data_IF_035750470884
#
_entry.id   IF_035750470884
#
_cell.length_a   1.000
_cell.length_b   1.000
_cell.length_c   1.000
_cell.angle_alpha   90.00
_cell.angle_beta   90.00
_cell.angle_gamma   90.00
#
_symmetry.space_group_name_H-M   'P 1'
#
loop_
_entity.id
_entity.type
_entity.pdbx_description
1 polymer ?
#
# COMPACT_ATOMS: atom_id res chain seq x y z
N UNK A 1 -10.09 28.75 10.60
CA UNK A 1 -8.36 28.11 11.14
C UNK A 1 -8.90 26.55 10.78
N UNK A 2 -7.80 25.93 10.36
CA UNK A 2 -7.79 24.42 10.36
C UNK A 2 -6.55 24.63 11.82
N UNK A 3 -7.33 23.27 12.82
CA UNK A 3 -6.24 23.12 14.47
C UNK A 3 -5.84 21.98 13.78
N UNK A 4 -4.44 22.51 13.93
CA UNK A 4 -3.29 21.14 13.88
C UNK A 4 -2.93 21.02 15.32
N UNK A 5 -3.19 19.83 15.64
CA UNK A 5 -2.97 19.20 16.52
C UNK A 5 -1.41 18.82 16.90
N UNK A 6 -0.84 19.38 17.73
CA UNK A 6 0.51 19.21 18.42
C UNK A 6 0.96 18.52 19.21
N UNK A 7 1.56 17.05 18.24
CA UNK A 7 1.75 15.99 18.56
C UNK A 7 3.38 16.45 19.71
N UNK A 8 3.17 16.54 20.44
CA UNK A 8 4.46 16.51 21.66
C UNK A 8 5.47 15.24 21.85
N UNK A 9 6.55 15.24 21.63
CA UNK A 9 7.54 14.11 22.02
C UNK A 9 6.93 14.26 23.28
N UNK A 10 7.02 12.97 23.48
CA UNK A 10 6.98 12.84 25.05
C UNK A 10 9.05 12.22 25.21
N UNK A 11 9.52 13.30 26.25
CA UNK A 11 10.81 13.34 26.33
C UNK A 11 10.67 12.30 27.32
N UNK A 12 11.36 11.15 28.01
CA UNK A 12 11.05 10.69 28.70
C UNK A 12 13.03 10.34 28.89
N UNK A 13 14.02 11.24 29.46
CA UNK A 13 15.24 11.33 29.84
C UNK A 13 15.88 10.05 30.56
N UNK A 14 16.64 9.04 29.95
CA UNK A 14 17.72 8.09 30.37
C UNK A 14 19.04 7.89 29.00
N UNK A 15 19.55 8.50 29.49
CA UNK A 15 20.74 8.08 28.63
C UNK A 15 20.98 6.32 27.98
N UNK A 16 20.86 6.44 26.73
CA UNK A 16 20.78 5.01 25.95
C UNK A 16 19.67 4.81 24.52
N UNK A 17 20.02 5.22 23.63
CA UNK A 17 19.13 5.00 22.88
C UNK A 17 18.02 5.86 22.18
N UNK A 18 18.39 6.65 21.26
CA UNK A 18 17.60 8.18 20.61
C UNK A 18 16.80 6.59 20.09
N UNK A 19 15.35 6.35 20.87
CA UNK A 19 14.19 6.06 20.29
C UNK A 19 13.39 6.50 20.22
N UNK A 20 12.32 7.01 19.02
CA UNK A 20 11.42 7.92 18.49
C UNK A 20 10.38 6.88 18.48
N UNK A 21 9.55 7.77 19.65
CA UNK A 21 8.05 6.63 19.98
C UNK A 21 6.87 7.07 19.13
N UNK A 22 6.32 6.73 18.27
CA UNK A 22 4.94 7.29 18.20
C UNK A 22 3.65 6.36 18.35
N UNK A 23 2.53 6.96 18.69
CA UNK A 23 1.05 6.21 19.16
C UNK A 23 0.08 6.99 18.70
N UNK A 24 -0.83 6.09 17.01
CA UNK A 24 -1.93 6.32 16.70
C UNK A 24 -2.96 6.41 17.52
N UNK A 25 -3.64 7.11 19.37
CA UNK A 25 -4.80 6.93 19.75
C UNK A 25 -5.99 7.80 18.78
N UNK A 26 -5.67 7.69 17.53
CA UNK A 26 -6.73 8.78 16.73
C UNK A 26 -7.96 7.38 16.42
N UNK A 27 -8.76 8.12 15.58
CA UNK A 27 -9.87 6.88 14.42
C UNK A 27 -9.69 7.08 13.03
N UNK A 28 -8.44 7.83 12.94
CA UNK A 28 -7.93 8.39 11.36
C UNK A 28 -6.67 7.71 11.14
N UNK A 29 -5.77 7.61 10.19
CA UNK A 29 -4.57 7.66 10.15
C UNK A 29 -3.60 8.96 10.41
N UNK A 30 -2.75 8.47 10.99
CA UNK A 30 -1.27 9.70 11.21
C UNK A 30 -0.61 9.62 10.50
N UNK A 31 -0.28 10.94 9.62
CA UNK A 31 0.90 11.20 8.48
C UNK A 31 2.18 10.99 9.71
N UNK A 32 3.25 10.74 9.57
CA UNK A 32 4.69 10.82 10.09
C UNK A 32 5.80 10.84 8.87
N UNK A 33 6.88 12.07 9.13
CA UNK A 33 8.14 11.99 8.98
C UNK A 33 8.84 11.62 9.48
N UNK A 34 10.04 10.68 9.46
CA UNK A 34 10.86 10.29 10.11
C UNK A 34 11.99 11.21 9.98
N UNK A 35 13.08 10.94 10.89
CA UNK A 35 14.60 11.50 10.69
C UNK A 35 15.10 11.68 9.79
N UNK A 36 14.78 10.02 8.86
CA UNK A 36 15.49 9.99 7.64
C UNK A 36 14.82 10.47 6.46
N UNK A 37 13.79 11.00 6.49
CA UNK A 37 12.94 11.68 5.44
C UNK A 37 12.26 10.34 5.09
N UNK A 38 11.49 9.26 5.69
CA UNK A 38 10.83 7.87 5.04
C UNK A 38 9.58 8.69 5.91
N UNK A 39 8.59 8.65 5.17
CA UNK A 39 7.14 8.44 5.41
C UNK A 39 6.41 7.15 6.41
N UNK A 40 5.63 7.65 7.05
CA UNK A 40 4.85 6.29 7.39
C UNK A 40 3.28 6.94 7.61
N UNK A 41 2.22 6.45 7.31
CA UNK A 41 1.49 6.39 7.37
C UNK A 41 0.84 5.35 8.54
N UNK A 42 0.79 6.02 9.75
CA UNK A 42 0.43 4.53 11.05
C UNK A 42 -1.27 4.90 11.13
N UNK A 43 -1.92 3.63 11.14
CA UNK A 43 -3.26 3.12 11.19
C UNK A 43 -3.52 3.18 12.67
N UNK A 44 -4.37 3.67 12.80
CA UNK A 44 -5.75 3.77 14.40
C UNK A 44 -5.08 2.32 15.33
N UNK A 45 -4.96 2.60 16.16
CA UNK A 45 -4.19 1.72 17.47
C UNK A 45 -2.91 1.08 17.40
N UNK A 46 -2.05 1.48 16.14
CA UNK A 46 -0.40 1.12 15.83
C UNK A 46 0.37 2.10 16.85
N UNK A 47 1.64 1.12 16.81
CA UNK A 47 2.56 1.97 17.65
C UNK A 47 3.57 1.84 16.54
N UNK A 48 4.94 2.95 16.54
CA UNK A 48 5.39 2.83 15.88
C UNK A 48 7.11 3.08 16.90
N UNK A 49 8.21 2.32 17.12
CA UNK A 49 9.26 2.82 17.81
C UNK A 49 10.30 2.41 16.56
N UNK A 50 10.91 3.95 16.40
CA UNK A 50 12.19 4.06 15.38
C UNK A 50 13.59 4.77 15.98
N UNK A 51 14.60 4.40 14.95
CA UNK A 51 15.60 4.30 15.23
C UNK A 51 16.61 3.91 14.54
N UNK A 52 17.65 5.13 14.10
CA UNK A 52 18.42 5.33 13.16
C UNK A 52 20.13 5.23 12.99
N UNK A 53 20.19 4.43 14.58
CA UNK A 53 21.26 4.14 15.50
C UNK A 53 21.59 2.70 14.98
N UNK A 54 21.25 1.86 14.48
CA UNK A 54 21.26 0.62 14.28
C UNK A 54 22.61 0.08 13.74
N UNK A 55 23.64 -0.85 14.15
CA UNK A 55 24.79 -1.15 13.93
C UNK A 55 24.67 -1.68 12.44
N UNK A 56 25.66 -1.26 11.69
CA UNK A 56 25.63 -1.42 9.85
C UNK A 56 25.02 -0.60 9.10
N UNK A 57 24.70 0.78 9.63
CA UNK A 57 23.78 1.80 9.14
C UNK A 57 22.48 1.20 9.41
N UNK A 58 21.66 0.23 9.36
CA UNK A 58 20.56 -0.08 9.59
C UNK A 58 19.54 1.14 10.67
N UNK A 59 18.28 1.33 9.99
CA UNK A 59 17.30 2.12 10.52
C UNK A 59 16.21 1.13 10.46
N UNK A 60 15.81 0.99 12.31
CA UNK A 60 15.03 0.25 12.46
C UNK A 60 13.88 0.79 12.99
N UNK A 61 12.21 0.06 12.81
CA UNK A 61 11.54 0.40 13.36
C UNK A 61 10.56 -0.55 13.51
N UNK A 62 10.11 -0.85 14.91
CA UNK A 62 9.54 -1.82 15.78
C UNK A 62 8.01 -1.19 15.54
N UNK A 63 7.23 -2.23 14.92
CA UNK A 63 5.89 -1.77 14.45
C UNK A 63 5.04 -2.60 15.37
N UNK A 64 4.32 -2.45 15.97
CA UNK A 64 2.73 -3.05 16.77
C UNK A 64 1.51 -1.99 15.74
N UNK A 65 0.63 -3.29 15.56
CA UNK A 65 -0.82 -2.67 14.58
C UNK A 65 -0.42 -2.82 13.25
N UNK A 66 -0.88 -1.83 12.30
CA UNK A 66 -0.97 -1.69 11.08
C UNK A 66 -0.23 -0.33 10.67
N UNK A 67 0.84 -0.20 9.57
CA UNK A 67 1.17 0.95 8.92
C UNK A 67 1.66 0.87 7.63
N UNK A 68 1.51 2.02 6.90
CA UNK A 68 2.02 1.93 5.40
C UNK A 68 3.35 2.56 5.67
N UNK A 69 4.47 2.65 4.97
CA UNK A 69 5.93 2.68 4.83
C UNK A 69 6.25 3.19 3.18
N UNK A 70 6.61 4.36 3.42
CA UNK A 70 7.50 4.85 2.17
C UNK A 70 9.07 5.26 2.32
N UNK A 71 9.67 4.11 2.16
CA UNK A 71 11.12 4.34 2.77
C UNK A 71 12.23 5.09 1.61
N UNK A 72 12.67 6.02 2.21
CA UNK A 72 13.34 6.72 1.32
C UNK A 72 15.11 5.80 0.88
N UNK A 73 15.33 5.94 -0.47
CA UNK A 73 16.76 4.78 -0.42
C UNK A 73 17.39 5.74 -0.34
N UNK A 74 18.71 5.45 0.94
CA UNK A 74 19.38 5.46 1.37
C UNK A 74 20.92 5.06 0.74
N UNK A 75 21.79 5.20 0.19
CA UNK A 75 23.33 4.34 -0.32
C UNK A 75 23.66 3.74 1.50
N UNK A 76 23.62 2.24 1.04
CA UNK A 76 24.34 1.24 2.14
C UNK A 76 23.68 1.07 3.15
N UNK A 77 22.19 2.05 3.24
CA UNK A 77 21.42 1.83 4.93
C UNK A 77 20.32 0.80 4.01
N UNK A 78 20.61 -0.21 4.86
CA UNK A 78 18.99 -1.07 5.10
C UNK A 78 17.61 -0.22 5.85
N UNK A 79 16.35 -0.87 5.60
CA UNK A 79 15.50 -0.12 6.75
C UNK A 79 14.72 -1.21 7.14
N UNK A 80 14.65 -1.75 8.68
CA UNK A 80 14.24 -2.75 9.07
C UNK A 80 12.73 -2.78 9.71
N UNK A 81 11.80 -3.08 9.49
CA UNK A 81 10.45 -3.67 10.16
C UNK A 81 10.49 -4.72 11.11
N UNK A 82 10.44 -4.40 12.28
CA UNK A 82 10.08 -5.71 13.37
C UNK A 82 8.72 -5.72 13.96
N UNK A 83 8.01 -6.51 13.69
CA UNK A 83 7.08 -7.07 14.11
C UNK A 83 7.13 -8.11 15.39
N UNK A 84 6.18 -8.19 16.07
CA UNK A 84 6.43 -9.49 16.99
C UNK A 84 6.02 -11.14 16.31
N UNK A 85 6.27 -11.10 15.02
CA UNK A 85 6.14 -12.13 14.31
C UNK A 85 6.82 -12.41 12.88
N UNK A 86 7.43 -11.31 12.62
CA UNK A 86 8.20 -11.12 11.47
C UNK A 86 9.05 -9.99 11.30
N UNK A 87 10.18 -10.15 10.47
CA UNK A 87 10.81 -8.86 10.23
C UNK A 87 10.69 -8.80 8.86
N UNK A 88 10.53 -7.59 8.52
CA UNK A 88 11.25 -6.90 7.19
C UNK A 88 12.07 -5.76 6.54
N UNK A 89 12.62 -6.10 5.39
CA UNK A 89 13.77 -5.79 5.36
C UNK A 89 13.88 -5.22 3.72
N UNK A 90 14.41 -3.70 3.40
CA UNK A 90 14.06 -2.78 2.40
C UNK A 90 14.71 -1.66 2.52
N UNK A 91 15.39 -1.61 1.18
CA UNK A 91 15.86 -0.50 1.24
C UNK A 91 15.98 0.80 0.73
N UNK A 92 14.63 1.01 0.06
CA UNK A 92 13.83 1.83 -0.82
C UNK A 92 12.47 1.90 -1.20
N UNK A 93 11.79 1.69 -0.55
CA UNK A 93 10.32 0.77 -0.98
C UNK A 93 8.85 1.33 -0.49
N UNK A 94 8.13 1.16 -1.07
CA UNK A 94 6.35 1.28 -0.48
C UNK A 94 5.73 0.46 -0.21
N UNK A 95 5.87 -0.05 1.07
CA UNK A 95 4.97 -0.99 1.46
C UNK A 95 3.78 -1.23 2.88
N UNK A 96 3.07 -2.22 2.19
CA UNK A 96 1.74 -1.90 3.40
C UNK A 96 2.65 -3.33 5.00
N UNK A 97 2.68 -3.10 6.22
CA UNK A 97 2.44 -3.94 7.50
C UNK A 97 1.48 -4.16 7.91
N UNK A 98 1.05 -5.22 7.98
CA UNK A 98 -0.29 -5.27 8.91
C UNK A 98 -0.19 -6.60 9.59
N UNK A 99 0.24 -6.26 11.27
CA UNK A 99 0.29 -6.88 12.44
C UNK A 99 -0.85 -7.36 13.46
N UNK A 100 -1.89 -6.51 12.73
CA UNK A 100 -3.14 -6.33 14.36
C UNK A 100 -3.46 -7.58 14.67
N UNK A 101 -3.16 -8.56 14.20
CA UNK A 101 -3.61 -9.96 14.64
C UNK A 101 -2.91 -10.86 15.05
N UNK A 102 -2.90 -11.40 16.63
CA UNK A 102 -1.75 -11.81 17.27
C UNK A 102 -1.76 -13.47 15.99
N UNK A 103 -0.44 -13.82 15.76
CA UNK A 103 0.19 -15.13 14.81
C UNK A 103 -0.19 -15.21 13.66
N UNK A 104 -0.92 -13.77 13.21
CA UNK A 104 -1.02 -13.58 11.91
C UNK A 104 -0.98 -11.97 11.55
N UNK A 105 0.70 -11.93 10.00
CA UNK A 105 0.75 -10.62 9.64
C UNK A 105 0.78 -10.74 8.64
N UNK A 106 0.86 -9.44 7.38
CA UNK A 106 0.96 -9.61 5.91
C UNK A 106 1.61 -8.43 5.66
N UNK A 107 2.53 -8.91 4.79
CA UNK A 107 3.24 -7.72 3.98
C UNK A 107 2.63 -7.36 2.69
N UNK A 108 2.63 -6.19 2.25
CA UNK A 108 2.15 -5.76 0.53
C UNK A 108 2.77 -5.07 0.21
N UNK A 109 3.58 -5.14 -1.06
CA UNK A 109 4.47 -4.04 -1.53
C UNK A 109 3.66 -3.64 -2.81
N UNK A 110 4.30 -2.38 -2.77
CA UNK A 110 3.44 -1.13 -3.69
C UNK A 110 4.19 -1.02 -4.82
N UNK A 111 5.58 -0.58 -4.33
CA UNK A 111 6.68 -0.37 -5.18
C UNK A 111 8.05 -1.05 -4.66
N UNK A 112 9.01 -1.57 -5.51
CA UNK A 112 10.22 -2.48 -5.38
C UNK A 112 10.05 -3.39 -4.44
N UNK A 113 11.16 -3.62 -3.38
CA UNK A 113 11.54 -5.10 -3.45
C UNK A 113 11.77 -5.45 -1.83
N UNK A 114 11.06 -6.36 -1.06
CA UNK A 114 11.13 -6.18 0.35
C UNK A 114 11.37 -8.03 0.30
N UNK A 115 12.20 -8.02 1.24
CA UNK A 115 12.68 -9.27 2.50
C UNK A 115 12.24 -9.45 3.49
N UNK A 116 11.08 -10.53 3.90
CA UNK A 116 10.09 -11.21 4.14
C UNK A 116 10.95 -12.34 5.27
N UNK A 117 11.20 -12.23 6.65
CA UNK A 117 11.52 -13.22 7.54
C UNK A 117 11.00 -13.38 8.50
N UNK A 118 10.72 -14.83 9.22
CA UNK A 118 9.80 -15.30 10.33
C UNK A 118 11.24 -16.33 10.68
N UNK A 119 10.73 -16.67 12.17
CA UNK A 119 11.82 -17.79 12.54
C UNK A 119 12.17 -18.85 11.21
N UNK A 120 11.43 -19.25 10.47
CA UNK A 120 11.27 -20.50 9.67
C UNK A 120 11.65 -20.20 8.57
N UNK A 121 11.22 -19.03 7.96
CA UNK A 121 11.34 -19.09 6.43
C UNK A 121 11.39 -17.75 5.83
N UNK A 122 12.24 -17.28 4.86
CA UNK A 122 12.75 -15.80 4.20
C UNK A 122 12.04 -16.04 2.82
N UNK A 123 11.34 -15.26 2.44
CA UNK A 123 11.24 -14.68 1.00
C UNK A 123 11.61 -13.41 0.82
N UNK A 124 11.76 -13.12 -1.09
CA UNK A 124 11.88 -11.59 -1.23
C UNK A 124 10.39 -11.71 -2.03
N UNK A 125 9.52 -10.70 -2.17
CA UNK A 125 8.21 -10.10 -2.22
C UNK A 125 8.68 -8.95 -3.38
N UNK A 126 7.93 -8.99 -4.42
CA UNK A 126 8.01 -7.59 -5.11
C UNK A 126 6.77 -6.52 -5.48
N UNK A 127 7.01 -5.42 -6.44
CA UNK A 127 5.67 -4.92 -6.30
C UNK A 127 4.26 -5.52 -6.93
N UNK A 128 3.20 -5.31 -6.23
CA UNK A 128 2.11 -6.10 -6.28
C UNK A 128 2.03 -7.52 -5.80
N UNK A 129 3.18 -8.00 -5.03
CA UNK A 129 3.36 -8.85 -4.29
C UNK A 129 3.31 -8.73 -2.94
N UNK A 130 2.55 -10.07 -2.04
CA UNK A 130 2.09 -10.16 -0.33
C UNK A 130 3.26 -11.41 0.07
N UNK A 131 3.25 -11.18 1.00
CA UNK A 131 3.75 -12.14 2.02
C UNK A 131 2.84 -12.06 3.22
N UNK A 132 1.82 -13.36 3.62
CA UNK A 132 1.31 -13.24 4.69
C UNK A 132 1.80 -14.62 5.61
N UNK A 133 2.13 -14.63 6.84
CA UNK A 133 2.24 -15.12 7.72
C UNK A 133 1.08 -15.71 8.66
N UNK A 134 0.31 -17.23 8.21
CA UNK A 134 -0.94 -18.19 8.20
C UNK A 134 -0.72 -19.00 9.17
N UNK A 135 -1.07 -19.37 10.46
CA UNK A 135 -0.69 -20.42 11.18
C UNK A 135 0.63 -21.10 11.41
N UNK A 136 1.80 -20.18 11.40
CA UNK A 136 2.93 -19.75 11.29
C UNK A 136 3.79 -20.01 9.81
N UNK A 137 2.69 -20.59 8.81
CA UNK A 137 3.18 -20.57 7.44
C UNK A 137 3.50 -19.53 6.85
N UNK A 138 4.89 -19.09 6.42
CA UNK A 138 5.10 -17.88 5.43
C UNK A 138 4.40 -17.94 4.02
N UNK A 139 3.34 -17.86 3.30
CA UNK A 139 2.92 -17.77 2.35
C UNK A 139 2.80 -16.58 1.22
N UNK A 140 2.85 -16.44 0.16
CA UNK A 140 3.28 -15.78 -0.71
C UNK A 140 2.20 -15.50 -2.13
N UNK A 141 1.88 -14.56 -2.32
CA UNK A 141 0.68 -14.09 -3.69
C UNK A 141 0.65 -12.88 -4.07
N UNK A 142 0.16 -12.73 -5.16
CA UNK A 142 -0.01 -11.04 -5.87
C UNK A 142 -1.17 -10.73 -5.08
N UNK A 143 -0.96 -9.02 -5.13
CA UNK A 143 -2.52 -8.55 -4.11
C UNK A 143 -3.34 -8.19 -5.46
N UNK A 144 -4.50 -9.41 -4.92
CA UNK A 144 -5.42 -8.88 -5.92
C UNK A 144 -6.51 -7.54 -6.02
N UNK A 145 -6.29 -6.23 -5.31
CA UNK A 145 -6.53 -5.13 -5.40
C UNK A 145 -5.75 -4.43 -4.35
N UNK A 146 -4.88 -3.60 -5.41
CA UNK A 146 -3.77 -2.88 -4.86
C UNK A 146 -4.44 -1.47 -3.93
N UNK A 147 -5.53 -0.67 -5.01
CA UNK A 147 -6.46 0.33 -3.91
C UNK A 147 -6.81 -0.32 -2.36
N UNK A 148 -7.78 -0.92 -2.87
CA UNK A 148 -8.15 -1.81 -1.80
C UNK A 148 -6.90 -1.79 -0.21
N UNK A 149 -6.43 -1.96 -1.01
CA UNK A 149 -4.82 -2.40 0.51
C UNK A 149 -4.24 -1.50 0.82
N UNK A 150 -3.86 -0.17 0.31
CA UNK A 150 -3.05 0.99 0.32
C UNK A 150 -3.87 2.28 0.55
N UNK A 151 -5.63 1.96 0.74
CA UNK A 151 -6.22 3.49 0.59
C UNK A 151 -6.16 4.09 0.10
N UNK A 152 -7.25 4.61 -0.17
CA UNK A 152 -7.45 6.40 -1.39
C UNK A 152 -6.78 7.46 -1.31
N UNK A 153 -5.84 7.52 -0.20
CA UNK A 153 -5.06 8.78 -0.19
C UNK A 153 -3.83 8.85 -1.00
N UNK A 154 -3.22 7.27 -1.35
CA UNK A 154 -2.35 7.37 -2.24
C UNK A 154 -3.03 6.97 -4.06
N UNK A 155 -3.66 7.50 -3.98
CA UNK A 155 -3.99 7.70 -5.47
C UNK A 155 -2.87 8.00 -6.70
N UNK A 156 -1.68 7.87 -6.55
CA UNK A 156 -0.95 7.68 -7.87
C UNK A 156 -1.40 6.11 -8.70
N UNK A 157 -2.45 5.67 -8.72
CA UNK A 157 -2.96 4.75 -9.59
C UNK A 157 -3.19 5.40 -11.05
N UNK A 158 -1.78 5.86 -11.66
CA UNK A 158 -1.84 6.41 -12.52
C UNK A 158 -1.76 5.05 -13.58
N UNK A 159 -2.56 4.92 -14.83
CA UNK A 159 -2.20 4.02 -16.01
C UNK A 159 -2.19 4.93 -16.93
N UNK A 160 -1.79 4.60 -18.07
CA UNK A 160 -1.61 5.38 -19.48
C UNK A 160 -1.91 3.81 -20.41
N UNK A 161 -3.10 4.32 -21.39
CA UNK A 161 -2.86 3.05 -22.22
C UNK A 161 -2.62 4.07 -23.93
N UNK A 162 -2.50 3.11 -24.29
CA UNK A 162 -1.73 4.27 -25.94
C UNK A 162 -2.52 2.86 -27.10
N UNK A 163 -3.56 3.08 -27.35
CA UNK A 163 -3.84 2.87 -28.91
C UNK A 163 -4.00 0.94 -28.63
N UNK A 164 -4.97 0.58 -26.81
CA UNK A 164 -5.21 -0.36 -26.68
C UNK A 164 -6.49 -1.56 -26.63
N UNK A 165 -6.73 -2.53 -26.85
CA UNK A 165 -7.76 -2.91 -26.92
C UNK A 165 -8.17 -3.23 -25.12
N UNK A 166 -9.48 -2.49 -25.77
CA UNK A 166 -10.57 -2.40 -24.42
C UNK A 166 -10.53 -3.51 -23.45
N UNK A 167 -10.64 -5.02 -23.87
CA UNK A 167 -10.81 -5.41 -22.93
C UNK A 167 -9.18 -6.09 -22.20
N UNK A 168 -8.38 -5.55 -22.42
CA UNK A 168 -6.83 -5.34 -21.37
C UNK A 168 -6.87 -4.50 -20.55
N UNK A 169 -7.41 -3.38 -21.14
CA UNK A 169 -7.70 -2.02 -20.34
C UNK A 169 -8.40 -2.33 -19.21
N UNK A 170 -9.83 -2.52 -19.33
CA UNK A 170 -10.87 -3.77 -18.40
C UNK A 170 -9.80 -4.53 -17.71
N UNK A 171 -9.44 -5.41 -17.88
CA UNK A 171 -8.40 -6.21 -17.32
C UNK A 171 -7.49 -5.50 -16.16
N UNK A 172 -6.34 -4.96 -17.01
CA UNK A 172 -5.43 -4.10 -16.28
C UNK A 172 -5.97 -3.10 -14.73
N UNK A 173 -7.61 -2.56 -15.27
CA UNK A 173 -7.89 -1.76 -14.49
C UNK A 173 -8.87 -2.60 -13.54
N UNK A 174 -9.47 -3.54 -13.60
CA UNK A 174 -10.06 -4.45 -12.41
C UNK A 174 -8.86 -5.07 -11.51
N UNK A 175 -7.39 -5.06 -12.28
CA UNK A 175 -6.51 -6.16 -11.69
C UNK A 175 -5.94 -4.90 -10.21
N UNK A 176 -5.64 -3.54 -10.93
CA UNK A 176 -5.23 -2.36 -10.14
C UNK A 176 -6.20 -1.98 -8.79
N UNK A 177 -7.33 -1.47 -9.81
CA UNK A 177 -8.26 -1.21 -8.77
C UNK A 177 -9.61 -2.29 -7.68
N UNK A 178 -9.77 -3.18 -8.31
CA UNK A 178 -10.47 -4.51 -7.32
C UNK A 178 -12.39 -3.68 -7.99
N UNK A 179 -12.33 -3.10 -8.83
CA UNK A 179 -13.75 -2.99 -9.36
C UNK A 179 -13.61 -3.82 -10.57
N UNK A 180 -14.84 -4.71 -10.73
CA UNK A 180 -15.29 -5.23 -11.82
C UNK A 180 -16.05 -4.52 -12.99
N UNK A 181 -15.44 -4.67 -13.82
CA UNK A 181 -16.10 -4.02 -15.68
C UNK A 181 -16.67 -4.91 -16.44
N UNK A 182 -17.99 -5.38 -16.66
CA UNK A 182 -18.62 -6.48 -17.61
C UNK A 182 -18.56 -5.52 -18.56
N UNK A 183 -17.82 -6.06 -20.11
CA UNK A 183 -18.20 -5.61 -21.18
C UNK A 183 -19.43 -5.90 -22.03
N UNK A 184 -19.99 -5.56 -22.50
CA UNK A 184 -21.31 -5.40 -23.55
C UNK A 184 -20.75 -6.01 -24.90
N UNK A 185 -21.76 -6.57 -25.48
CA UNK A 185 -21.49 -7.01 -26.44
C UNK A 185 -21.20 -5.76 -28.18
N UNK A 186 -19.77 -6.16 -28.87
CA UNK A 186 -19.55 -5.41 -29.80
C UNK A 186 -18.61 -4.23 -29.14
N UNK A 187 -17.98 -4.35 -28.12
CA UNK A 187 -17.01 -3.57 -27.60
C UNK A 187 -15.66 -4.14 -27.48
N UNK A 188 -15.64 -5.65 -27.64
CA UNK A 188 -14.57 -6.11 -27.99
C UNK A 188 -13.40 -5.68 -28.64
N UNK A 189 -13.82 -4.91 -29.60
CA UNK A 189 -12.69 -4.16 -30.79
C UNK A 189 -12.64 -3.34 -31.01
N UNK A 190 -12.74 -2.34 -29.63
CA UNK A 190 -12.68 -1.47 -29.34
C UNK A 190 -11.26 -0.95 -28.98
N UNK A 191 -10.43 -0.39 -29.58
CA UNK A 191 -9.16 0.77 -29.21
C UNK A 191 -9.28 1.60 -28.64
N UNK A 192 -8.57 1.85 -27.30
CA UNK A 192 -8.58 3.09 -26.45
C UNK A 192 -7.14 3.79 -26.55
N UNK A 193 -7.18 5.05 -26.43
CA UNK A 193 -6.04 5.17 -25.67
C UNK A 193 -6.41 6.75 -24.34
N UNK A 194 -6.12 6.40 -22.94
CA UNK A 194 -6.69 7.13 -21.93
C UNK A 194 -5.39 6.99 -21.18
N UNK A 195 -5.41 7.95 -20.05
CA UNK A 195 -4.53 7.53 -18.82
C UNK A 195 -5.85 8.23 -17.52
N UNK A 196 -5.48 7.40 -16.91
CA UNK A 196 -6.18 7.05 -15.64
C UNK A 196 -5.73 7.68 -14.68
N UNK A 197 -6.37 8.41 -13.43
CA UNK A 197 -5.40 9.04 -12.11
C UNK A 197 -6.79 8.69 -11.20
N UNK A 198 -6.16 8.42 -10.33
CA UNK A 198 -6.59 7.44 -9.38
C UNK A 198 -7.20 6.20 -9.15
N UNK A 199 -8.27 5.77 -8.33
CA UNK A 199 -8.96 4.76 -7.99
C UNK A 199 -10.65 4.79 -7.87
N UNK A 200 -11.12 5.64 -7.81
CA UNK A 200 -12.39 6.03 -7.70
C UNK A 200 -13.03 5.18 -9.09
N UNK A 201 -14.35 4.06 -8.93
CA UNK A 201 -14.50 3.21 -9.82
C UNK A 201 -15.25 4.16 -10.69
N UNK A 202 -15.95 4.82 -10.09
CA UNK A 202 -17.31 5.71 -10.68
C UNK A 202 -16.77 6.77 -12.00
N UNK A 203 -15.75 7.22 -11.11
CA UNK A 203 -14.57 8.42 -12.22
C UNK A 203 -13.99 7.35 -13.12
N UNK A 204 -13.87 6.43 -13.15
CA UNK A 204 -12.85 5.65 -13.73
C UNK A 204 -13.94 5.16 -14.85
N UNK A 205 -14.68 4.25 -14.48
CA UNK A 205 -15.92 3.59 -15.35
C UNK A 205 -16.67 5.04 -16.26
N UNK A 206 -17.02 6.30 -15.77
CA UNK A 206 -17.19 7.27 -16.35
C UNK A 206 -16.52 7.78 -17.50
N UNK A 207 -15.12 7.90 -17.41
CA UNK A 207 -14.25 8.24 -18.16
C UNK A 207 -13.53 7.33 -19.61
N UNK A 208 -14.06 5.88 -18.88
CA UNK A 208 -13.88 4.71 -20.13
C UNK A 208 -14.51 4.66 -21.08
N UNK A 209 -16.28 5.16 -20.44
CA UNK A 209 -17.39 5.36 -21.17
C UNK A 209 -17.68 6.50 -22.34
N UNK A 210 -16.75 7.73 -22.04
CA UNK A 210 -16.35 8.94 -22.58
C UNK A 210 -15.51 8.30 -23.97
N UNK A 211 -14.30 7.50 -23.43
CA UNK A 211 -13.79 7.27 -24.21
C UNK A 211 -13.66 6.21 -25.31
N UNK A 212 -14.52 5.38 -24.80
CA UNK A 212 -14.95 4.60 -25.87
C UNK A 212 -16.65 4.96 -26.79
N UNK A 213 -17.23 5.65 -26.10
CA UNK A 213 -18.23 6.02 -26.79
C UNK A 213 -19.50 5.53 -26.89
N UNK A 214 -19.22 4.98 -25.59
CA UNK A 214 -20.65 3.97 -24.71
C UNK A 214 -21.02 4.64 -23.55
N UNK A 215 -22.13 3.82 -23.00
CA UNK A 215 -22.73 3.96 -22.14
C UNK A 215 -22.22 3.17 -20.70
N UNK A 216 -22.65 3.16 -19.91
CA UNK A 216 -22.55 2.73 -18.53
C UNK A 216 -23.39 2.39 -17.88
N UNK A 217 -23.64 1.20 -16.76
CA UNK A 217 -24.72 0.75 -15.92
C UNK A 217 -23.72 0.87 -14.49
N UNK A 218 -23.91 0.72 -13.03
CA UNK A 218 -23.62 0.81 -11.83
C UNK A 218 -24.23 -0.51 -11.70
N UNK A 219 -23.64 -1.57 -11.51
CA UNK A 219 -24.62 -2.60 -11.46
C UNK A 219 -24.24 -2.95 -9.30
N UNK A 220 -22.66 -2.57 -8.74
CA UNK A 220 -23.02 -2.69 -7.29
C UNK A 220 -21.98 -1.46 -7.16
N UNK A 221 -22.38 -0.16 -6.24
CA UNK A 221 -21.86 0.88 -5.96
C UNK A 221 -20.54 0.89 -5.80
N UNK A 222 -19.50 1.59 -6.68
CA UNK A 222 -18.07 1.58 -5.78
C UNK A 222 -17.30 0.27 -6.52
N UNK A 223 -18.06 -0.63 -7.36
CA UNK A 223 -17.41 -2.18 -6.91
C UNK A 223 -18.16 -2.70 -8.37
N UNK A 224 -19.09 -2.80 -9.15
CA UNK A 224 -19.10 -3.72 -10.34
C UNK A 224 -20.16 -2.72 -11.26
N UNK A 225 -19.60 -2.31 -12.30
CA UNK A 225 -19.69 -1.87 -13.82
C UNK A 225 -20.12 -2.56 -15.11
N UNK A 226 -21.08 -2.26 -15.94
CA UNK A 226 -21.37 -3.10 -17.03
C UNK A 226 -21.55 -1.45 -18.30
N UNK A 227 -20.16 -1.66 -19.06
CA UNK A 227 -20.26 -0.84 -20.46
C UNK A 227 -21.19 -1.51 -21.37
N UNK A 228 -21.65 -0.69 -22.23
CA UNK A 228 -22.53 -1.07 -23.05
C UNK A 228 -22.55 0.12 -24.37
N UNK A 229 -23.09 -0.40 -25.40
CA UNK A 229 -23.39 0.40 -26.73
C UNK A 229 -24.82 1.36 -26.35
#
# INVERSE_FOLDING_TARGET
RPFVPLALPYLSGSRGSDVMQYANNGTVEQHIILPDSSEVLLYPEATLAYSDKGVDRVRTARLSGKAFFKVKKLHGASFKVETGVMNVTVMGTSFLVDATHGGHAGVYVKTGKVKVATDRASVVIEANEKAELIDGELRTGVIGSPATRFGSDDADVSMVFSNEPLPKVVSEIESNTGIRIDLGAGLDDNFITIRIDGADGDEIVKELAFVCGCKYKTVVAGKHYMLYK
#
